data_IF_719755231648
#
_entry.id   IF_719755231648
#
_cell.length_a   1.000
_cell.length_b   1.000
_cell.length_c   1.000
_cell.angle_alpha   90.00
_cell.angle_beta   90.00
_cell.angle_gamma   90.00
#
_symmetry.space_group_name_H-M   'P 1'
#
loop_
_entity.id
_entity.type
_entity.pdbx_description
1 polymer ?
#
# COMPACT_ATOMS: atom_id res chain seq x y z
N UNK A 1 -12.13 15.11 -11.60
CA UNK A 1 -11.81 14.92 -9.94
C UNK A 1 -10.80 15.55 -9.28
N UNK A 2 -10.71 16.27 -8.96
CA UNK A 2 -9.47 17.32 -8.01
C UNK A 2 -9.35 16.55 -6.94
N UNK A 3 -7.88 15.71 -6.66
CA UNK A 3 -7.50 14.89 -5.35
C UNK A 3 -7.37 16.05 -4.33
N UNK A 4 -7.74 16.13 -3.80
CA UNK A 4 -7.36 17.20 -2.36
C UNK A 4 -5.89 17.50 -2.18
N UNK A 5 -5.10 18.10 -2.11
CA UNK A 5 -3.78 18.58 -2.21
C UNK A 5 -2.84 18.20 -0.77
N UNK A 6 -3.86 16.96 0.46
CA UNK A 6 -3.23 16.95 1.63
C UNK A 6 -1.52 16.35 1.42
N UNK A 7 -1.41 17.19 2.89
CA UNK A 7 0.13 16.80 3.14
C UNK A 7 0.58 15.35 3.33
N UNK A 8 1.50 14.98 2.74
CA UNK A 8 1.85 13.33 3.05
C UNK A 8 1.72 12.80 4.43
N UNK A 9 2.27 13.51 5.47
CA UNK A 9 1.85 12.92 7.00
C UNK A 9 0.31 12.76 7.44
N UNK A 10 -0.39 13.70 6.84
CA UNK A 10 -2.26 13.65 6.67
C UNK A 10 -2.62 12.65 6.47
N UNK A 11 -1.87 11.52 4.67
CA UNK A 11 -2.11 10.66 4.70
C UNK A 11 -1.45 9.30 5.23
N UNK A 12 -0.32 9.78 5.87
CA UNK A 12 -0.05 8.54 6.47
C UNK A 12 -0.88 8.45 8.07
N UNK A 13 -1.09 9.36 8.76
CA UNK A 13 -2.08 9.41 9.55
C UNK A 13 -3.32 9.04 9.56
N UNK A 14 -3.98 9.04 8.51
CA UNK A 14 -5.08 8.31 7.49
C UNK A 14 -5.09 6.60 7.60
N UNK A 15 -4.47 6.57 6.67
CA UNK A 15 -3.65 4.84 6.46
C UNK A 15 -3.79 4.30 7.92
N UNK A 16 -2.69 4.72 8.83
CA UNK A 16 -2.53 4.06 10.18
C UNK A 16 -3.37 4.32 11.23
N UNK A 17 -4.94 4.45 10.64
CA UNK A 17 -5.89 4.08 11.05
C UNK A 17 -7.08 3.42 10.46
N UNK A 18 -6.80 2.65 9.18
CA UNK A 18 -7.40 1.74 8.73
C UNK A 18 -6.76 0.40 8.95
N UNK A 19 -7.57 -0.47 9.98
CA UNK A 19 -7.43 -1.47 10.62
C UNK A 19 -7.41 -2.62 9.21
N UNK A 20 -8.08 -2.50 8.15
CA UNK A 20 -8.09 -3.80 6.85
C UNK A 20 -6.84 -3.77 6.10
N UNK A 21 -6.27 -4.38 5.43
CA UNK A 21 -5.54 -3.77 3.98
C UNK A 21 -6.22 -3.62 2.93
N UNK A 22 -8.06 -3.67 2.93
CA UNK A 22 -8.98 -3.99 1.77
C UNK A 22 -8.76 -2.65 1.81
N UNK A 23 -9.42 -1.68 2.78
CA UNK A 23 -9.39 -0.38 3.09
C UNK A 23 -8.13 0.65 2.93
N UNK A 24 -7.23 -0.09 3.07
CA UNK A 24 -5.54 0.70 2.59
C UNK A 24 -5.96 0.77 1.08
N UNK A 25 -5.91 -0.62 0.20
CA UNK A 25 -5.88 -0.64 -0.90
C UNK A 25 -7.48 0.27 -1.76
N UNK A 26 -8.61 0.04 -1.10
CA UNK A 26 -9.46 1.22 -2.00
C UNK A 26 -9.40 2.46 -1.20
N UNK A 27 -8.33 3.04 -0.64
CA UNK A 27 -7.43 4.05 -0.85
C UNK A 27 -7.15 4.68 -1.94
N UNK A 28 -6.19 4.18 -2.09
CA UNK A 28 -5.19 3.95 -2.90
C UNK A 28 -5.27 3.71 -4.08
N UNK A 29 -6.68 2.71 -5.01
CA UNK A 29 -7.66 3.06 -5.78
C UNK A 29 -8.18 3.90 -6.15
N UNK A 30 -8.70 5.45 -5.23
CA UNK A 30 -9.24 6.39 -5.51
C UNK A 30 -8.84 7.20 -6.49
N UNK A 31 -7.54 7.34 -6.64
CA UNK A 31 -7.11 8.36 -7.78
C UNK A 31 -5.33 8.52 -7.68
N UNK A 32 -4.97 8.81 -8.63
CA UNK A 32 -3.65 8.25 -8.88
C UNK A 32 -2.96 8.98 -8.24
N UNK A 33 -2.29 10.13 -7.55
CA UNK A 33 -2.13 10.82 -6.28
C UNK A 33 -2.41 9.89 -5.08
N UNK A 34 -3.11 9.14 -4.71
CA UNK A 34 -3.42 8.14 -3.44
C UNK A 34 -3.14 6.77 -3.90
N UNK A 35 -2.94 6.55 -5.27
CA UNK A 35 -2.36 5.44 -5.77
C UNK A 35 -0.45 5.57 -5.09
N UNK A 36 0.23 6.55 -5.85
CA UNK A 36 1.30 6.65 -5.65
C UNK A 36 1.98 6.57 -4.26
N UNK A 37 0.89 7.47 -3.24
CA UNK A 37 1.71 7.48 -1.94
C UNK A 37 1.31 6.25 -1.01
N UNK A 38 -0.51 5.46 -1.48
CA UNK A 38 -0.66 4.61 -0.56
C UNK A 38 -0.26 3.45 -0.56
N UNK A 39 -0.20 3.02 -1.86
CA UNK A 39 0.45 1.85 -2.57
C UNK A 39 1.47 1.47 -1.44
N UNK A 40 2.52 2.02 -1.52
CA UNK A 40 3.80 2.08 -0.64
C UNK A 40 3.42 1.48 0.36
N UNK A 41 2.56 2.16 1.50
CA UNK A 41 1.87 1.76 2.94
C UNK A 41 1.08 0.75 2.79
N UNK A 42 0.82 0.46 1.78
CA UNK A 42 -0.07 -1.21 1.74
C UNK A 42 0.97 -2.31 1.85
N UNK A 43 1.96 -2.36 1.29
CA UNK A 43 3.18 -2.94 1.20
C UNK A 43 3.95 -3.73 2.91
N UNK A 44 4.21 -1.93 3.45
CA UNK A 44 4.57 -1.77 4.60
C UNK A 44 3.70 -2.81 5.68
N UNK A 45 2.51 -2.33 5.52
CA UNK A 45 1.50 -3.00 6.29
C UNK A 45 1.39 -4.28 6.09
N UNK A 46 1.29 -4.57 4.91
CA UNK A 46 1.61 -6.50 4.63
C UNK A 46 2.54 -6.97 5.71
N UNK A 47 3.86 -6.14 5.33
CA UNK A 47 5.10 -7.22 5.78
C UNK A 47 4.73 -6.97 7.24
N UNK A 48 4.28 -5.92 7.75
CA UNK A 48 4.37 -6.15 9.51
C UNK A 48 3.17 -6.63 9.95
N UNK A 49 1.70 -6.68 9.17
CA UNK A 49 0.44 -7.26 9.63
C UNK A 49 0.26 -8.92 8.74
N UNK A 50 1.21 -9.11 8.11
CA UNK A 50 0.39 -10.15 7.18
C UNK A 50 1.80 -11.18 7.12
N UNK A 51 2.82 -10.72 7.50
CA UNK A 51 3.92 -11.69 7.69
C UNK A 51 4.34 -11.64 6.29
N UNK A 52 4.56 -10.62 5.23
CA UNK A 52 5.02 -10.61 4.21
C UNK A 52 4.24 -11.32 2.90
N UNK A 53 3.10 -11.95 3.32
CA UNK A 53 2.04 -12.87 2.56
C UNK A 53 2.40 -12.08 0.53
N UNK A 54 2.49 -11.30 0.61
CA UNK A 54 2.81 -10.37 -0.87
C UNK A 54 4.32 -11.20 -1.18
N UNK A 55 5.03 -11.45 -1.10
CA UNK A 55 6.33 -11.48 -1.46
C UNK A 55 5.64 -13.13 -2.33
N UNK A 56 5.44 -13.81 -1.36
CA UNK A 56 5.43 -15.37 -1.42
C UNK A 56 4.22 -15.31 -2.75
N UNK A 57 2.85 -14.61 -2.71
CA UNK A 57 2.07 -14.31 -3.61
C UNK A 57 3.09 -13.81 -5.07
N UNK A 58 3.75 -12.69 -5.09
CA UNK A 58 4.23 -12.02 -5.82
C UNK A 58 5.28 -13.62 -6.73
N UNK A 59 6.31 -14.10 -6.05
CA UNK A 59 7.23 -15.47 -6.60
C UNK A 59 5.97 -16.45 -6.85
N UNK A 60 5.16 -16.89 -6.37
CA UNK A 60 4.05 -17.79 -7.24
C UNK A 60 3.59 -17.48 -7.95
N UNK A 61 3.35 -15.94 -8.58
CA UNK A 61 2.08 -15.88 -9.53
C UNK A 61 3.22 -15.23 -10.82
N UNK A 62 4.57 -15.28 -10.68
CA UNK A 62 5.75 -14.58 -11.29
C UNK A 62 5.33 -12.72 -11.29
N UNK A 63 4.96 -12.14 -10.29
CA UNK A 63 4.52 -10.97 -10.50
C UNK A 63 6.07 -9.82 -9.66
N UNK A 64 6.94 -9.80 -10.81
CA UNK A 64 7.76 -8.93 -10.15
C UNK A 64 7.61 -7.60 -9.58
N UNK A 65 6.19 -6.89 -10.44
CA UNK A 65 6.37 -6.01 -9.78
C UNK A 65 5.66 -5.31 -8.25
N UNK A 66 5.36 -7.21 -8.02
CA UNK A 66 4.69 -7.06 -6.24
C UNK A 66 5.99 -7.61 -5.58
N UNK A 67 6.80 -8.52 -6.11
CA UNK A 67 7.66 -8.88 -5.46
C UNK A 67 9.03 -7.87 -5.59
N UNK A 68 9.11 -6.54 -5.88
CA UNK A 68 10.11 -5.66 -6.20
C UNK A 68 9.88 -4.14 -4.85
N UNK A 69 8.13 -4.34 -4.61
CA UNK A 69 7.58 -3.59 -3.93
C UNK A 69 7.93 -4.32 -2.95
N UNK A 70 7.21 -5.45 -2.28
CA UNK A 70 7.33 -6.17 -0.98
C UNK A 70 8.82 -6.03 -0.44
N UNK A 71 9.83 -6.28 -1.38
CA UNK A 71 11.40 -6.04 -1.05
C UNK A 71 11.29 -4.74 -0.43
N UNK A 72 11.08 -3.82 -1.11
CA UNK A 72 11.31 -2.27 -0.59
C UNK A 72 10.63 -1.77 0.28
N UNK A 73 9.66 -2.55 1.36
CA UNK A 73 8.74 -2.33 2.29
C UNK A 73 9.62 -2.28 3.65
N UNK A 74 10.51 -3.61 3.99
CA UNK A 74 11.38 -4.46 4.52
C UNK A 74 12.70 -4.89 3.76
#
# INVERSE_FOLDING_TARGET
>A
MTAILLPVELIEQIVGHLEYASDINALARTHGTFYRVVNPMLYRYNVQHNNGSALSWGIEHRCLATVQKTLKAG
#
